data_IF_383616124767
#
_entry.id   IF_383616124767
#
_cell.length_a   1.000
_cell.length_b   1.000
_cell.length_c   1.000
_cell.angle_alpha   90.00
_cell.angle_beta   90.00
_cell.angle_gamma   90.00
#
_symmetry.space_group_name_H-M   'P 1'
#
loop_
_entity.id
_entity.type
_entity.pdbx_description
1 polymer ?
#
# COMPACT_ATOMS: atom_id res chain seq x y z
N UNK A 1 -5.50 0.59 24.29
CA UNK A 1 -6.62 1.22 24.16
C UNK A 1 -7.51 0.66 23.39
N UNK A 2 -9.33 0.45 23.50
CA UNK A 2 -9.85 -0.11 22.63
C UNK A 2 -10.03 0.78 21.54
N UNK A 3 -9.43 0.19 20.16
CA UNK A 3 -9.81 1.35 18.85
C UNK A 3 -11.54 1.51 18.86
N UNK A 4 -11.78 2.43 18.80
CA UNK A 4 -13.01 3.38 19.07
C UNK A 4 -13.33 3.72 17.46
N UNK A 5 -13.49 2.91 16.50
CA UNK A 5 -13.45 3.83 15.01
C UNK A 5 -13.77 2.52 14.24
N UNK A 6 -14.36 2.56 13.04
CA UNK A 6 -14.89 1.25 12.23
C UNK A 6 -13.26 1.19 11.30
N UNK A 7 -13.04 -0.31 11.65
CA UNK A 7 -11.92 -0.90 10.79
C UNK A 7 -12.45 -1.74 9.77
N UNK A 8 -12.29 -2.29 9.02
CA UNK A 8 -12.44 -3.16 8.26
C UNK A 8 -10.99 -3.93 7.55
N UNK A 9 -10.78 -5.46 7.63
CA UNK A 9 -10.11 -5.97 6.89
C UNK A 9 -10.34 -6.50 5.01
N UNK A 10 -9.56 -5.84 4.51
CA UNK A 10 -9.80 -6.68 3.12
C UNK A 10 -8.54 -7.32 2.20
N UNK A 11 -8.80 -8.32 1.76
CA UNK A 11 -8.06 -9.13 1.09
C UNK A 11 -8.00 -9.20 -0.21
N UNK A 12 -6.77 -8.96 -1.22
CA UNK A 12 -6.65 -8.47 -2.59
C UNK A 12 -5.18 -9.36 -3.16
N UNK A 13 -5.56 -9.55 -4.34
CA UNK A 13 -4.37 -10.26 -5.28
C UNK A 13 -2.99 -9.92 -5.19
N UNK A 14 -2.30 -10.38 -5.11
CA UNK A 14 -0.96 -10.23 -5.36
C UNK A 14 0.21 -10.87 -6.14
N UNK A 15 1.35 -9.80 -6.29
CA UNK A 15 2.76 -11.18 -6.66
C UNK A 15 3.77 -11.77 -5.47
N UNK A 16 4.64 -12.52 -5.11
CA UNK A 16 5.90 -12.40 -4.78
C UNK A 16 6.62 -12.27 -5.69
N UNK A 17 7.39 -10.85 -5.86
CA UNK A 17 8.36 -10.65 -7.19
C UNK A 17 9.27 -10.27 -6.12
N UNK A 18 11.03 -11.72 -7.20
CA UNK A 18 11.90 -11.45 -6.80
C UNK A 18 13.42 -10.67 -6.76
N UNK A 19 12.95 -10.17 -8.23
CA UNK A 19 13.52 -8.75 -8.41
C UNK A 19 13.27 -7.82 -8.97
N UNK A 20 13.95 -7.10 -9.45
CA UNK A 20 13.17 -5.44 -10.00
C UNK A 20 12.54 -6.20 -11.67
N UNK A 21 13.43 -6.67 -11.97
CA UNK A 21 12.87 -7.25 -13.92
C UNK A 21 12.32 -8.45 -13.88
N UNK A 22 11.52 -8.53 -12.62
CA UNK A 22 10.49 -9.54 -12.67
C UNK A 22 9.17 -8.82 -12.63
N UNK A 23 8.85 -7.21 -12.51
CA UNK A 23 8.00 -6.43 -12.60
C UNK A 23 7.35 -6.20 -13.73
N UNK A 24 8.23 -6.62 -14.40
CA UNK A 24 7.89 -6.32 -16.27
C UNK A 24 7.50 -7.65 -17.77
N UNK A 25 6.84 -7.25 -18.15
CA UNK A 25 6.15 -8.06 -19.09
C UNK A 25 5.73 -9.52 -18.54
N UNK A 26 6.64 -10.31 -19.37
CA UNK A 26 6.25 -11.93 -19.51
C UNK A 26 6.65 -12.41 -18.02
N UNK A 27 8.04 -11.99 -17.10
CA UNK A 27 8.76 -12.12 -16.22
C UNK A 27 7.51 -11.99 -15.09
N UNK A 28 6.58 -10.75 -14.94
CA UNK A 28 5.67 -10.97 -14.08
C UNK A 28 4.30 -11.39 -13.77
N UNK A 29 4.14 -12.27 -14.77
CA UNK A 29 3.27 -13.32 -15.15
C UNK A 29 3.19 -14.42 -14.72
N UNK A 30 4.85 -14.75 -14.66
CA UNK A 30 5.44 -15.95 -13.95
C UNK A 30 5.78 -15.74 -12.79
N UNK A 31 5.81 -14.96 -12.29
CA UNK A 31 5.56 -14.93 -10.60
C UNK A 31 4.45 -15.30 -9.96
N UNK A 32 4.72 -15.90 -8.57
CA UNK A 32 3.68 -16.76 -8.04
C UNK A 32 2.78 -15.71 -7.39
N UNK A 33 1.22 -16.14 -7.56
CA UNK A 33 0.23 -15.39 -6.93
C UNK A 33 0.09 -15.56 -5.18
N UNK A 34 0.01 -14.41 -4.59
CA UNK A 34 -0.09 -14.16 -3.48
C UNK A 34 -1.27 -13.52 -2.84
N UNK A 35 -2.52 -13.83 -2.35
CA UNK A 35 -3.12 -13.47 -0.92
C UNK A 35 -3.04 -12.36 -0.12
N UNK A 36 -2.81 -11.04 0.02
CA UNK A 36 -2.38 -10.03 0.77
C UNK A 36 -4.02 -9.42 1.58
N UNK A 37 -3.40 -8.43 2.32
CA UNK A 37 -4.69 -7.91 3.73
C UNK A 37 -4.11 -6.62 3.03
N UNK A 38 -4.89 -5.54 3.47
CA UNK A 38 -4.90 -4.14 4.36
C UNK A 38 -5.80 -4.24 5.21
N UNK A 39 -5.70 -3.37 5.80
CA UNK A 39 -7.02 -2.58 6.83
C UNK A 39 -7.23 -1.15 6.63
N UNK A 40 -8.62 -0.86 6.41
CA UNK A 40 -9.01 0.02 6.16
C UNK A 40 -9.76 0.84 7.19
N UNK A 41 -8.92 2.05 7.68
CA UNK A 41 -9.36 2.96 8.63
C UNK A 41 -10.22 3.94 8.51
N UNK A 42 -11.58 3.83 9.49
CA UNK A 42 -12.21 5.08 8.53
C UNK A 42 -12.18 6.38 9.72
N UNK A 43 -12.72 7.37 9.04
CA UNK A 43 -12.46 8.57 9.77
C UNK A 43 -13.18 8.21 10.67
N UNK A 44 -14.08 9.39 12.05
CA UNK A 44 -14.03 9.15 13.56
C UNK A 44 -15.70 9.52 13.09
N UNK A 45 -16.09 10.10 12.01
CA UNK A 45 -17.27 10.78 11.64
C UNK A 45 -17.54 10.50 10.47
N UNK A 46 -17.18 9.15 10.26
CA UNK A 46 -17.58 8.38 8.88
C UNK A 46 -18.48 8.18 8.39
N UNK A 47 -19.31 8.77 7.60
CA UNK A 47 -20.77 8.67 6.80
C UNK A 47 -20.89 7.60 5.85
N UNK A 48 -21.60 6.53 6.16
CA UNK A 48 -21.85 6.19 4.51
C UNK A 48 -22.38 6.22 3.45
N UNK A 49 -23.22 7.67 3.23
CA UNK A 49 -23.56 8.23 1.93
C UNK A 49 -22.74 9.18 1.53
N UNK A 50 -21.34 9.33 2.29
CA UNK A 50 -20.15 9.87 1.55
C UNK A 50 -18.92 9.13 0.95
N UNK A 51 -18.18 10.18 -0.09
CA UNK A 51 -17.01 9.29 -1.04
C UNK A 51 -15.74 9.75 0.00
N UNK A 52 -14.87 9.38 0.20
CA UNK A 52 -13.63 9.55 1.19
C UNK A 52 -12.53 9.66 0.56
N UNK A 53 -11.64 10.84 0.46
CA UNK A 53 -10.41 10.71 -0.12
C UNK A 53 -9.42 9.30 0.65
N UNK A 54 -8.48 8.66 -0.05
CA UNK A 54 -8.14 7.55 0.85
C UNK A 54 -6.43 7.71 0.75
N UNK A 55 -5.61 7.26 1.94
CA UNK A 55 -4.29 7.15 1.66
C UNK A 55 -4.14 5.81 1.70
N UNK A 56 -3.08 5.13 1.04
CA UNK A 56 -2.43 3.71 1.00
C UNK A 56 -1.45 3.93 1.39
N UNK A 57 -0.82 3.20 2.52
CA UNK A 57 0.24 3.38 3.75
C UNK A 57 0.64 2.14 3.53
N UNK A 58 2.24 2.22 3.86
CA UNK A 58 2.71 1.26 4.01
C UNK A 58 4.02 1.12 5.11
N UNK A 59 4.39 0.51 5.70
CA UNK A 59 5.22 0.80 6.66
C UNK A 59 6.92 0.14 6.00
N UNK A 60 7.82 0.55 7.16
CA UNK A 60 9.25 0.18 6.36
C UNK A 60 9.40 -1.61 7.03
N UNK A 61 11.07 -1.52 7.28
CA UNK A 61 11.31 -2.89 7.36
C UNK A 61 11.31 -3.59 8.89
N UNK A 62 10.82 -2.92 9.92
CA UNK A 62 10.74 -2.74 10.92
C UNK A 62 8.35 -3.36 11.34
N UNK A 63 8.43 -3.14 10.13
CA UNK A 63 6.71 -3.49 9.98
C UNK A 63 5.88 -2.38 10.31
N UNK A 64 4.67 -2.27 11.35
CA UNK A 64 4.26 -1.39 12.00
C UNK A 64 4.56 -0.93 13.45
N UNK A 65 4.74 0.04 13.18
CA UNK A 65 5.11 0.79 14.80
C UNK A 65 4.44 1.83 15.62
N UNK A 66 4.38 2.04 16.47
CA UNK A 66 3.79 2.90 17.11
C UNK A 66 3.86 4.59 16.39
N UNK A 67 5.00 5.24 16.26
CA UNK A 67 4.72 6.22 15.19
C UNK A 67 4.70 6.38 14.02
N UNK A 68 4.25 5.55 13.12
CA UNK A 68 3.51 5.02 11.71
C UNK A 68 2.19 5.13 12.37
N UNK A 69 1.25 4.48 13.47
CA UNK A 69 0.39 4.74 13.52
C UNK A 69 -0.35 6.19 14.00
N UNK A 70 0.28 6.39 15.01
CA UNK A 70 0.44 8.27 15.07
C UNK A 70 -0.53 9.14 13.85
N UNK A 71 0.88 8.87 12.83
CA UNK A 71 0.36 9.26 11.41
C UNK A 71 -1.01 8.95 10.58
N UNK A 72 -0.92 7.88 10.92
CA UNK A 72 -2.40 7.16 10.43
C UNK A 72 -3.29 7.75 11.18
N UNK A 73 -3.22 7.76 12.65
CA UNK A 73 -4.43 9.02 13.38
C UNK A 73 -4.51 10.31 12.91
N UNK A 74 -3.81 10.81 12.38
CA UNK A 74 -3.36 12.00 12.17
C UNK A 74 -4.33 12.21 10.51
N UNK A 75 -4.08 11.22 9.52
CA UNK A 75 -4.74 10.71 8.19
C UNK A 75 -6.10 10.76 8.65
N UNK A 76 -6.53 9.91 9.29
CA UNK A 76 -7.89 9.68 9.65
C UNK A 76 -8.97 11.03 10.53
N UNK A 77 -8.29 11.56 11.32
CA UNK A 77 -8.69 12.29 11.92
C UNK A 77 -8.78 14.03 10.49
N UNK A 78 -7.96 14.02 9.54
CA UNK A 78 -8.33 14.73 8.36
C UNK A 78 -8.89 14.52 7.56
N UNK A 79 -10.21 13.21 7.95
CA UNK A 79 -11.43 13.03 6.75
C UNK A 79 -10.42 12.18 5.97
N UNK A 80 -9.50 11.32 6.12
CA UNK A 80 -8.91 10.03 4.71
C UNK A 80 -9.65 8.88 5.59
N UNK A 81 -9.82 8.16 4.52
CA UNK A 81 -9.88 7.24 4.79
C UNK A 81 -7.99 6.56 4.42
N UNK A 82 -7.65 5.61 5.56
CA UNK A 82 -6.67 4.93 5.34
C UNK A 82 -6.33 3.57 5.31
N UNK A 83 -5.91 3.09 3.82
CA UNK A 83 -5.72 1.72 3.81
C UNK A 83 -4.17 1.37 4.21
N UNK A 84 -4.07 0.93 5.63
CA UNK A 84 -2.44 0.34 5.94
C UNK A 84 -2.56 -1.28 5.35
N UNK A 85 -1.63 -0.85 4.60
CA UNK A 85 -1.09 -2.33 3.33
C UNK A 85 -0.42 -3.17 4.55
N UNK A 86 -0.63 -4.91 4.62
CA UNK A 86 -0.05 -5.73 5.37
C UNK A 86 0.90 -6.57 5.01
N UNK A 87 1.87 -6.25 3.68
CA UNK A 87 2.46 -6.99 3.15
C UNK A 87 4.06 -8.00 3.48
N UNK A 88 3.66 -8.26 4.47
CA UNK A 88 5.08 -8.71 5.39
C UNK A 88 3.75 -9.98 6.18
N UNK A 89 2.76 -9.43 7.44
CA UNK A 89 1.98 -10.29 7.72
C UNK A 89 1.09 -10.66 6.73
N UNK A 90 1.08 -11.06 5.92
CA UNK A 90 0.16 -11.85 4.90
C UNK A 90 1.24 -13.13 4.37
N UNK A 91 2.54 -12.61 4.74
CA UNK A 91 3.64 -13.53 4.31
C UNK A 91 4.01 -14.27 5.01
N UNK A 92 3.06 -14.15 6.63
CA UNK A 92 4.09 -14.08 7.87
C UNK A 92 6.03 -14.08 7.96
N UNK A 93 5.86 -12.95 8.06
CA UNK A 93 7.19 -12.52 8.08
C UNK A 93 6.92 -10.99 8.93
N UNK A 94 7.44 -10.54 10.29
CA UNK A 94 7.98 -9.82 11.35
C UNK A 94 8.94 -8.67 10.52
N UNK A 95 9.95 -8.75 9.93
CA UNK A 95 10.62 -7.99 9.61
C UNK A 95 11.65 -8.34 8.44
N UNK A 96 12.22 -7.55 8.20
CA UNK A 96 13.07 -7.74 6.55
C UNK A 96 14.52 -7.13 7.27
N UNK A 97 14.35 -6.54 8.81
CA UNK A 97 16.12 -6.20 9.11
C UNK A 97 16.62 -7.31 8.83
N UNK A 98 18.01 -7.31 8.16
CA UNK A 98 19.10 -8.26 8.40
C UNK A 98 18.82 -9.32 7.30
N UNK A 99 17.39 -9.58 6.66
CA UNK A 99 16.63 -10.04 4.96
C UNK A 99 16.00 -9.93 4.48
N UNK A 100 16.81 -8.61 3.65
CA UNK A 100 15.68 -8.21 2.68
C UNK A 100 14.69 -9.27 1.37
N UNK A 101 15.50 -10.57 1.64
CA UNK A 101 14.42 -11.17 0.10
C UNK A 101 13.65 -11.91 0.49
N UNK A 102 12.85 -12.04 1.94
CA UNK A 102 11.94 -12.64 2.44
C UNK A 102 10.89 -12.13 1.72
N UNK A 103 10.94 -10.62 2.33
CA UNK A 103 9.64 -9.48 1.32
C UNK A 103 10.33 -8.66 0.47
N UNK A 104 10.54 -8.46 -0.54
CA UNK A 104 11.52 -7.38 -1.36
C UNK A 104 10.86 -6.50 -1.61
N UNK A 105 11.34 -5.54 -1.63
CA UNK A 105 10.96 -4.08 -2.25
C UNK A 105 9.86 -4.36 -3.41
N UNK A 106 10.23 -5.03 -4.64
CA UNK A 106 9.63 -5.22 -5.62
C UNK A 106 8.19 -5.78 -5.51
N UNK A 107 8.08 -6.89 -4.23
CA UNK A 107 6.61 -7.62 -4.30
C UNK A 107 5.99 -5.82 -3.39
N UNK A 108 6.40 -5.29 -2.27
CA UNK A 108 5.09 -4.18 -2.05
C UNK A 108 5.26 -3.03 -2.74
N UNK A 109 6.20 -2.90 -3.72
CA UNK A 109 5.62 -2.14 -5.32
C UNK A 109 4.44 -2.47 -5.65
N UNK A 110 4.89 -3.63 -6.10
CA UNK A 110 3.54 -4.38 -6.81
C UNK A 110 2.39 -4.38 -5.81
N UNK A 111 2.08 -4.83 -4.83
CA UNK A 111 1.51 -5.15 -3.74
C UNK A 111 0.55 -3.50 -3.40
N UNK A 112 1.57 -2.10 -3.38
CA UNK A 112 0.79 -0.93 -3.61
C UNK A 112 0.10 -0.43 -4.92
N UNK A 113 0.85 -1.03 -5.71
CA UNK A 113 0.17 -1.28 -7.26
C UNK A 113 -1.40 -1.60 -7.46
N UNK A 114 -1.38 -2.79 -6.94
CA UNK A 114 -2.81 -3.82 -7.01
C UNK A 114 -3.77 -3.24 -6.10
N UNK A 115 -3.04 -2.59 -5.54
CA UNK A 115 -4.31 -2.24 -3.94
C UNK A 115 -4.54 -0.66 -4.75
N UNK A 116 -4.43 -0.11 -5.36
CA UNK A 116 -4.68 1.02 -6.12
C UNK A 116 -6.46 0.56 -7.11
N UNK A 117 -5.90 -0.46 -7.83
CA UNK A 117 -6.78 -0.84 -8.39
C UNK A 117 -8.13 -1.43 -7.74
N UNK A 118 -7.82 -2.00 -6.19
CA UNK A 118 -8.92 -2.33 -5.31
C UNK A 118 -9.69 -1.62 -5.18
N UNK A 119 -8.96 -0.27 -4.69
CA UNK A 119 -9.68 0.53 -4.49
C UNK A 119 -10.25 1.48 -5.13
N UNK A 120 -10.03 1.36 -6.33
CA UNK A 120 -10.63 2.72 -7.50
C UNK A 120 -12.04 2.19 -7.69
N UNK A 121 -12.34 1.09 -7.48
CA UNK A 121 -14.03 0.70 -7.83
C UNK A 121 -14.74 0.41 -6.76
N UNK A 122 -14.21 0.97 -5.32
CA UNK A 122 -14.72 1.04 -3.81
C UNK A 122 -15.55 2.13 -3.77
N UNK A 123 -17.25 2.03 -3.25
CA UNK A 123 -18.18 2.57 -3.55
C UNK A 123 -17.78 3.58 -2.63
N UNK A 124 -17.32 3.48 -1.35
CA UNK A 124 -16.88 5.04 -0.50
C UNK A 124 -15.59 5.66 -0.80
N UNK A 125 -14.50 5.71 -1.61
CA UNK A 125 -13.56 6.11 -2.37
C UNK A 125 -14.03 7.33 -3.32
N UNK A 126 -13.62 8.11 -3.48
CA UNK A 126 -13.30 9.33 -4.45
C UNK A 126 -12.24 8.89 -5.02
N UNK A 127 -12.39 8.02 -6.21
CA UNK A 127 -11.26 7.76 -7.16
C UNK A 127 -10.32 8.47 -7.72
N UNK A 128 -11.10 10.05 -7.60
CA UNK A 128 -9.80 10.95 -7.86
C UNK A 128 -8.93 11.71 -7.17
N UNK A 129 -8.89 10.90 -5.82
CA UNK A 129 -8.33 11.19 -4.22
C UNK A 129 -7.37 10.14 -4.27
N UNK A 130 -6.78 9.45 -4.46
CA UNK A 130 -6.06 8.08 -3.76
C UNK A 130 -4.78 8.51 -3.96
N UNK A 131 -3.89 8.54 -2.89
CA UNK A 131 -2.37 8.96 -2.22
C UNK A 131 -1.83 7.95 -1.99
N UNK A 132 -0.68 7.46 -2.23
CA UNK A 132 0.26 6.32 -1.62
C UNK A 132 0.76 7.20 -0.13
N UNK A 133 1.52 6.37 0.54
CA UNK A 133 2.47 6.84 1.33
C UNK A 133 3.09 5.91 2.27
N UNK A 134 4.41 6.03 2.06
CA UNK A 134 5.49 4.99 2.70
C UNK A 134 6.40 5.82 3.68
N UNK A 135 7.14 4.49 4.47
CA UNK A 135 7.58 4.57 5.19
C UNK A 135 9.26 4.08 5.19
N UNK A 136 10.97 4.41 4.93
CA UNK A 136 11.87 3.74 4.26
C UNK A 136 11.41 2.86 2.99
N UNK A 137 11.41 1.40 3.51
CA UNK A 137 10.76 0.41 2.30
C UNK A 137 9.60 0.79 1.88
N UNK A 138 8.54 0.99 2.46
CA UNK A 138 7.15 1.58 1.85
C UNK A 138 7.36 2.92 1.35
N UNK A 139 8.16 3.23 2.06
CA UNK A 139 8.82 5.16 1.29
C UNK A 139 9.10 5.11 0.28
N UNK A 140 9.81 3.38 -0.37
CA UNK A 140 10.57 3.14 -1.62
C UNK A 140 9.55 2.53 -2.62
N UNK A 141 8.66 2.07 -1.99
CA UNK A 141 6.81 1.08 -2.76
C UNK A 141 6.41 2.56 -3.09
N UNK A 142 6.11 3.78 -2.77
CA UNK A 142 5.84 5.05 -3.35
C UNK A 142 6.41 5.97 -3.93
N UNK A 143 7.47 5.80 -3.60
CA UNK A 143 8.63 6.28 -4.40
C UNK A 143 8.78 5.59 -6.21
N UNK A 144 8.61 4.19 -5.97
CA UNK A 144 8.66 3.53 -7.20
C UNK A 144 7.65 3.67 -8.28
N UNK A 145 5.97 3.77 -7.58
CA UNK A 145 4.91 3.48 -7.91
C UNK A 145 4.55 5.28 -8.43
N UNK A 146 5.46 6.24 -8.20
CA UNK A 146 5.41 7.49 -8.85
C UNK A 146 6.45 7.43 -10.03
N UNK A 147 7.46 6.29 -10.54
CA UNK A 147 7.60 6.52 -11.26
C UNK A 147 6.94 6.09 -12.81
N UNK A 148 6.32 7.09 -13.45
CA UNK A 148 5.93 6.80 -14.54
C UNK A 148 6.32 5.35 -15.68
N UNK A 149 7.94 5.17 -15.95
CA UNK A 149 7.57 3.85 -16.70
C UNK A 149 7.43 2.58 -16.40
N UNK A 150 7.72 2.79 -14.75
CA UNK A 150 6.97 1.73 -14.19
C UNK A 150 5.74 1.43 -14.00
N UNK A 151 4.72 3.15 -14.43
CA UNK A 151 3.24 2.45 -14.24
C UNK A 151 2.77 2.39 -15.66
N UNK A 152 3.51 2.54 -16.46
CA UNK A 152 3.38 2.05 -17.98
C UNK A 152 3.73 0.03 -18.30
N UNK A 153 4.63 0.12 -17.57
CA UNK A 153 5.34 -1.13 -17.64
C UNK A 153 4.22 -2.35 -17.08
N UNK A 154 3.62 -1.84 -15.82
CA UNK A 154 2.53 -2.55 -14.68
C UNK A 154 1.50 -2.52 -15.91
N UNK A 155 1.46 -2.34 -16.40
CA UNK A 155 0.14 -2.16 -17.07
C UNK A 155 -1.30 -2.21 -16.63
N UNK A 156 -1.50 -1.96 -15.50
CA UNK A 156 -2.67 -2.00 -14.54
C UNK A 156 -4.14 -1.00 -15.12
N UNK A 157 -5.00 -1.51 -15.20
CA UNK A 157 -6.22 -0.58 -14.89
C UNK A 157 -6.15 1.25 -14.69
N UNK A 158 -5.60 1.16 -13.69
CA UNK A 158 -5.65 2.37 -12.76
C UNK A 158 -3.85 2.53 -12.43
N UNK A 159 -3.45 3.10 -13.10
CA UNK A 159 -1.57 3.19 -13.41
C UNK A 159 -0.64 4.16 -12.00
N UNK A 160 -1.56 5.26 -11.52
CA UNK A 160 -1.18 6.40 -11.17
C UNK A 160 -1.68 6.97 -10.15
N UNK A 161 -1.37 7.18 -8.32
CA UNK A 161 -1.88 7.79 -7.54
C UNK A 161 -2.17 9.36 -7.91
N UNK A 162 -3.21 10.45 -6.85
CA UNK A 162 -2.84 11.60 -7.23
C UNK A 162 -2.46 12.25 -6.74
N UNK A 163 -1.48 11.38 -5.69
CA UNK A 163 0.05 11.75 -5.06
C UNK A 163 0.66 11.11 -4.09
N UNK A 164 2.02 11.53 -3.81
CA UNK A 164 2.90 10.35 -2.92
C UNK A 164 3.30 11.40 -1.66
N UNK A 165 3.28 10.99 -0.52
CA UNK A 165 4.24 10.95 0.50
C UNK A 165 5.47 9.87 0.59
N UNK A 166 6.06 10.19 0.79
CA UNK A 166 7.24 9.27 1.28
C UNK A 166 8.54 10.00 1.97
N UNK A 167 8.15 9.10 3.40
CA UNK A 167 9.56 9.79 4.74
C UNK A 167 10.41 8.97 4.39
N UNK A 168 11.91 9.21 4.27
CA UNK A 168 12.82 8.73 4.24
C UNK A 168 13.60 7.20 3.26
N UNK A 169 12.69 7.23 1.84
CA UNK A 169 12.67 6.15 0.84
C UNK A 169 14.06 5.79 0.92
N UNK A 170 14.37 4.58 0.66
CA UNK A 170 15.55 3.69 -0.08
C UNK A 170 15.53 4.08 -1.49
N UNK A 171 16.58 4.85 -1.75
CA UNK A 171 16.93 4.79 -3.09
C UNK A 171 17.53 3.60 -3.74
N UNK A 172 17.32 3.01 -4.68
CA UNK A 172 18.04 2.08 -5.24
C UNK A 172 18.97 2.17 -6.29
#
# INVERSE_FOLDING_TARGET
PEVNYLQEKITYSSKNIIGFENLFGEALQTQDDIEIFGIMHFPDDYDSSQKYPVIVASHGSLNWRAHHLDYLQQMRQANYIVFAMHPFDSRGVNSTVGNQINVTSESIIYDMATSLNLLWDDPRINNQKIYAAGWSLGGTAALFNAWRPLQEALNLPNASFTGYLMWYPGCL
#
